data_IF_458209450076
#
_entry.id   IF_458209450076
#
_cell.length_a   1.000
_cell.length_b   1.000
_cell.length_c   1.000
_cell.angle_alpha   90.00
_cell.angle_beta   90.00
_cell.angle_gamma   90.00
#
_symmetry.space_group_name_H-M   'P 1'
#
loop_
_entity.id
_entity.type
_entity.pdbx_description
1 polymer ?
#
# COMPACT_ATOMS: atom_id res chain seq x y z
N UNK A 1 11.52 -17.80 -23.54
CA UNK A 1 10.87 -17.03 -22.23
C UNK A 1 10.46 -17.83 -21.44
N UNK A 2 10.31 -19.43 -21.52
CA UNK A 2 10.26 -20.17 -20.09
C UNK A 2 11.39 -20.23 -19.25
N UNK A 3 12.24 -20.69 -19.25
CA UNK A 3 13.51 -19.78 -18.14
C UNK A 3 13.19 -18.60 -17.27
N UNK A 4 12.79 -17.89 -17.76
CA UNK A 4 12.42 -16.66 -16.79
C UNK A 4 11.76 -16.59 -16.10
N UNK A 5 10.66 -17.42 -16.20
CA UNK A 5 9.39 -17.94 -15.24
C UNK A 5 9.79 -18.73 -14.45
N UNK A 6 10.78 -19.13 -14.37
CA UNK A 6 10.98 -20.28 -13.38
C UNK A 6 12.13 -19.60 -12.81
N UNK A 7 12.94 -18.93 -12.99
CA UNK A 7 13.79 -18.67 -11.95
C UNK A 7 12.82 -17.53 -11.29
N UNK A 8 11.76 -16.32 -11.68
CA UNK A 8 11.32 -15.90 -10.51
C UNK A 8 10.33 -16.60 -9.42
N UNK A 9 10.04 -17.63 -10.11
CA UNK A 9 8.98 -18.42 -9.04
C UNK A 9 10.08 -19.13 -7.78
N UNK A 10 11.03 -19.63 -8.47
CA UNK A 10 12.03 -19.88 -7.50
C UNK A 10 12.35 -18.86 -6.21
N UNK A 11 12.98 -17.82 -6.99
CA UNK A 11 13.33 -16.48 -6.06
C UNK A 11 11.62 -16.23 -5.10
N UNK A 12 10.40 -16.27 -5.27
CA UNK A 12 9.21 -16.29 -4.32
C UNK A 12 8.59 -17.31 -3.37
N UNK A 13 9.36 -18.44 -3.66
CA UNK A 13 9.12 -19.57 -3.06
C UNK A 13 10.14 -19.58 -1.90
N UNK A 14 11.32 -19.10 -2.20
CA UNK A 14 12.43 -19.22 -1.26
C UNK A 14 12.45 -18.28 -0.26
N UNK A 15 11.89 -16.51 -0.48
CA UNK A 15 11.27 -15.60 0.39
C UNK A 15 10.18 -15.92 1.34
N UNK A 16 9.29 -16.90 0.27
CA UNK A 16 8.41 -17.32 1.58
C UNK A 16 8.66 -17.78 2.47
N UNK A 17 9.66 -18.71 2.38
CA UNK A 17 10.37 -19.99 3.72
C UNK A 17 10.98 -19.04 4.26
N UNK A 18 11.80 -17.64 3.66
CA UNK A 18 12.92 -17.30 5.00
C UNK A 18 12.07 -16.31 5.45
N UNK A 19 10.87 -15.53 5.56
CA UNK A 19 9.66 -14.95 5.85
C UNK A 19 9.40 -16.21 7.14
N UNK A 20 8.90 -17.23 6.91
CA UNK A 20 8.06 -18.32 7.59
C UNK A 20 9.54 -18.06 9.06
N UNK A 21 10.54 -18.60 8.68
CA UNK A 21 11.45 -18.66 9.43
C UNK A 21 11.19 -17.73 10.30
N UNK A 22 11.61 -16.08 9.99
CA UNK A 22 11.88 -15.25 11.02
C UNK A 22 10.33 -15.27 11.83
N UNK A 23 9.56 -15.15 11.41
CA UNK A 23 7.71 -15.39 12.28
C UNK A 23 8.03 -16.36 12.95
N UNK A 24 8.73 -17.84 12.79
CA UNK A 24 8.93 -18.50 13.88
C UNK A 24 9.90 -18.16 15.01
N UNK A 25 11.26 -17.42 14.14
CA UNK A 25 11.48 -17.23 15.33
C UNK A 25 11.37 -15.99 16.14
N UNK A 26 10.99 -14.75 15.45
CA UNK A 26 10.12 -14.10 16.39
C UNK A 26 8.67 -14.41 17.22
N UNK A 27 8.47 -15.76 16.97
CA UNK A 27 7.18 -16.22 18.03
C UNK A 27 7.91 -16.30 19.52
N UNK A 28 8.80 -17.67 19.05
CA UNK A 28 10.16 -18.54 19.60
C UNK A 28 10.61 -17.32 21.13
N UNK A 29 10.97 -16.15 20.73
CA UNK A 29 11.57 -14.84 21.53
C UNK A 29 10.82 -14.67 22.37
N UNK A 30 9.51 -14.28 21.70
CA UNK A 30 8.23 -14.00 22.73
C UNK A 30 8.05 -14.51 23.99
N UNK A 31 7.88 -16.09 23.46
CA UNK A 31 7.99 -17.21 24.70
C UNK A 31 9.08 -17.13 25.65
N UNK A 32 9.60 -16.63 25.13
CA UNK A 32 11.39 -17.26 25.71
C UNK A 32 11.65 -15.72 26.57
N UNK A 33 10.76 -14.77 26.37
CA UNK A 33 10.76 -13.32 27.03
C UNK A 33 9.73 -13.55 28.00
N UNK A 34 8.41 -13.72 28.07
CA UNK A 34 7.28 -14.66 28.96
C UNK A 34 7.30 -15.52 29.67
N UNK A 35 8.48 -16.57 29.92
CA UNK A 35 8.83 -17.16 30.74
C UNK A 35 9.78 -16.83 31.53
N UNK A 36 10.77 -15.84 31.14
CA UNK A 36 11.93 -15.53 31.41
C UNK A 36 11.30 -14.19 32.56
N UNK A 37 10.09 -13.60 32.39
CA UNK A 37 9.48 -12.64 33.33
C UNK A 37 8.78 -13.11 34.31
N UNK A 38 8.16 -14.47 33.83
CA UNK A 38 7.57 -15.45 35.24
C UNK A 38 8.63 -15.49 36.11
N UNK A 39 9.77 -16.27 35.03
CA UNK A 39 11.09 -16.39 36.41
C UNK A 39 11.59 -15.73 37.31
N UNK A 40 11.47 -14.42 37.24
CA UNK A 40 12.16 -13.15 37.39
C UNK A 40 10.96 -12.56 38.70
N UNK A 41 9.80 -13.00 38.11
CA UNK A 41 8.35 -12.95 39.46
C UNK A 41 9.00 -13.78 40.98
N UNK A 42 8.97 -15.17 40.20
CA UNK A 42 9.17 -15.52 41.45
C UNK A 42 10.74 -15.81 41.88
N UNK A 43 11.74 -15.37 41.24
CA UNK A 43 12.62 -15.32 42.15
C UNK A 43 12.67 -13.44 43.15
N UNK A 44 11.55 -12.99 43.17
CA UNK A 44 11.60 -11.69 43.67
C UNK A 44 10.23 -12.39 44.97
N UNK A 45 9.97 -13.23 44.47
CA UNK A 45 8.57 -13.83 45.58
C UNK A 45 9.72 -14.87 47.04
N UNK A 46 10.63 -15.16 46.61
CA UNK A 46 11.96 -15.61 47.55
C UNK A 46 11.91 -17.20 47.79
N UNK A 47 11.26 -17.88 46.59
CA UNK A 47 11.16 -19.10 46.66
C UNK A 47 12.29 -19.79 45.46
N UNK A 48 12.98 -20.32 46.47
CA UNK A 48 14.28 -22.09 46.47
C UNK A 48 15.12 -21.37 45.67
N UNK A 49 16.28 -21.83 45.77
CA UNK A 49 17.88 -22.31 45.16
C UNK A 49 17.63 -22.57 43.53
N UNK A 50 16.86 -23.15 43.24
CA UNK A 50 16.62 -24.08 41.92
C UNK A 50 15.95 -22.65 41.04
N UNK A 51 15.42 -21.51 41.77
CA UNK A 51 14.94 -19.80 40.79
C UNK A 51 16.23 -19.16 39.83
N UNK A 52 17.39 -19.35 40.52
CA UNK A 52 18.30 -18.87 40.15
C UNK A 52 18.56 -19.64 39.21
N UNK A 53 19.04 -20.92 38.98
CA UNK A 53 19.02 -21.90 38.20
C UNK A 53 18.16 -21.54 37.23
N UNK A 54 16.94 -21.50 36.85
CA UNK A 54 16.03 -21.44 35.92
C UNK A 54 15.91 -20.25 35.28
N UNK A 55 16.32 -18.95 36.26
CA UNK A 55 16.75 -17.38 35.67
C UNK A 55 17.73 -17.57 35.14
N UNK A 56 18.72 -18.61 35.19
CA UNK A 56 19.97 -18.64 34.04
C UNK A 56 20.23 -19.16 33.05
N UNK A 57 18.92 -20.51 32.96
CA UNK A 57 18.79 -21.52 32.10
C UNK A 57 17.82 -20.52 30.88
N UNK A 58 16.98 -19.65 31.43
CA UNK A 58 15.87 -18.48 30.71
C UNK A 58 16.83 -17.76 30.04
N UNK A 59 17.75 -17.27 30.78
CA UNK A 59 18.64 -16.30 30.39
C UNK A 59 20.05 -16.75 29.25
N UNK A 60 19.93 -18.09 28.84
CA UNK A 60 21.10 -18.80 28.46
C UNK A 60 19.70 -18.70 27.13
N UNK A 61 18.57 -19.28 26.76
CA UNK A 61 17.83 -19.56 26.07
C UNK A 61 17.14 -18.41 25.46
N UNK A 62 17.03 -17.46 26.12
CA UNK A 62 16.89 -15.98 25.51
C UNK A 62 18.10 -15.39 24.41
N UNK A 63 19.35 -15.53 25.00
CA UNK A 63 20.34 -15.49 24.01
C UNK A 63 20.65 -15.94 23.13
N UNK A 64 20.19 -17.56 23.15
CA UNK A 64 20.19 -18.10 21.88
C UNK A 64 19.42 -17.80 20.75
N UNK A 65 17.81 -18.05 21.31
CA UNK A 65 17.14 -17.60 20.96
C UNK A 65 17.40 -16.39 19.87
N UNK A 66 17.70 -14.98 20.31
CA UNK A 66 18.15 -13.62 19.95
C UNK A 66 18.97 -14.35 18.80
N UNK A 67 20.29 -14.99 19.07
CA UNK A 67 21.13 -14.94 17.85
C UNK A 67 20.39 -15.75 17.30
N UNK A 68 19.95 -16.70 17.15
CA UNK A 68 18.85 -17.21 15.76
C UNK A 68 18.29 -16.37 15.05
N UNK A 69 17.86 -15.22 15.72
CA UNK A 69 16.62 -14.23 15.55
C UNK A 69 17.69 -13.35 14.49
N UNK A 70 18.69 -12.74 15.03
CA UNK A 70 19.86 -12.10 14.19
C UNK A 70 20.60 -12.69 12.94
N UNK A 71 20.63 -13.82 13.26
CA UNK A 71 21.23 -14.70 11.61
C UNK A 71 20.17 -14.96 10.56
N UNK A 72 18.81 -15.20 11.08
CA UNK A 72 17.73 -14.94 10.37
C UNK A 72 17.50 -14.13 9.48
N UNK A 73 17.50 -12.74 10.51
CA UNK A 73 17.60 -11.22 9.52
C UNK A 73 18.84 -10.87 8.29
N UNK A 74 19.65 -11.31 9.16
CA UNK A 74 21.13 -11.35 8.22
C UNK A 74 21.19 -12.09 7.14
N UNK A 75 20.43 -13.25 6.90
CA UNK A 75 19.95 -13.97 6.15
C UNK A 75 19.17 -13.36 5.17
N UNK A 76 18.06 -12.38 5.52
CA UNK A 76 17.03 -11.76 4.41
C UNK A 76 17.86 -10.87 3.65
N UNK A 77 18.51 -9.84 4.61
CA UNK A 77 19.17 -8.70 4.29
C UNK A 77 20.30 -9.28 3.17
N UNK A 78 21.04 -10.14 3.27
CA UNK A 78 22.03 -11.16 2.04
C UNK A 78 20.96 -11.00 1.14
N UNK A 79 19.96 -11.67 1.03
CA UNK A 79 19.01 -12.39 -0.18
C UNK A 79 18.45 -10.83 -0.96
N UNK A 80 18.53 -10.10 -0.15
CA UNK A 80 17.79 -8.94 -0.85
C UNK A 80 19.00 -7.87 -1.60
N UNK A 81 19.86 -7.85 -0.82
CA UNK A 81 21.11 -7.53 -1.79
C UNK A 81 21.59 -8.33 -2.77
N UNK A 82 21.46 -9.68 -2.99
CA UNK A 82 21.54 -10.78 -4.12
C UNK A 82 20.53 -10.13 -5.35
N UNK A 83 19.28 -10.21 -4.83
CA UNK A 83 18.14 -9.50 -5.64
C UNK A 83 18.15 -8.32 -6.29
N UNK A 84 18.68 -7.17 -5.36
CA UNK A 84 19.23 -5.67 -5.98
C UNK A 84 20.26 -5.90 -7.29
N UNK A 85 21.35 -6.68 -6.77
CA UNK A 85 22.51 -7.08 -7.65
C UNK A 85 21.82 -7.69 -9.10
N UNK A 86 20.75 -8.48 -9.10
CA UNK A 86 20.11 -9.40 -10.04
C UNK A 86 19.37 -8.07 -10.80
N UNK A 87 18.95 -7.19 -10.42
CA UNK A 87 17.69 -6.42 -10.58
C UNK A 87 18.45 -5.41 -12.03
N UNK A 88 19.39 -4.97 -10.75
CA UNK A 88 20.52 -3.76 -11.85
C UNK A 88 20.88 -4.73 -12.83
N UNK A 89 21.63 -5.82 -12.66
CA UNK A 89 22.32 -6.24 -13.98
C UNK A 89 21.01 -6.15 -14.81
N UNK A 90 20.24 -6.68 -14.79
CA UNK A 90 19.02 -6.95 -15.91
C UNK A 90 18.37 -5.40 -16.09
N UNK A 91 18.51 -4.25 -15.84
CA UNK A 91 18.11 -3.15 -16.01
C UNK A 91 19.57 -2.54 -16.89
N UNK A 92 21.28 -3.00 -16.81
CA UNK A 92 22.09 -2.47 -17.64
C UNK A 92 21.73 -2.91 -19.10
N UNK A 93 21.20 -4.39 -19.20
CA UNK A 93 21.12 -5.16 -20.50
C UNK A 93 20.01 -4.43 -21.08
N UNK A 94 19.09 -3.79 -20.41
CA UNK A 94 17.83 -3.85 -21.38
C UNK A 94 18.12 -2.59 -22.26
N UNK A 95 19.37 -1.40 -21.13
CA UNK A 95 18.98 -0.02 -21.42
C UNK A 95 19.86 0.37 -23.41
N UNK A 96 20.39 -0.81 -23.22
CA UNK A 96 20.76 -1.15 -24.95
C UNK A 96 20.24 -1.05 -25.99
N UNK A 97 18.93 -1.36 -26.03
CA UNK A 97 17.79 -1.83 -27.26
C UNK A 97 17.75 -0.31 -27.70
N UNK A 98 17.70 -0.50 -28.96
CA UNK A 98 17.87 1.16 -29.92
C UNK A 98 16.29 1.47 -29.56
N UNK A 99 16.09 2.19 -29.28
CA UNK A 99 14.77 2.59 -29.47
C UNK A 99 14.57 2.72 -30.89
N UNK A 100 13.19 1.73 -30.74
CA UNK A 100 12.09 1.59 -31.93
C UNK A 100 11.77 3.05 -31.86
N UNK A 101 11.69 3.98 -33.86
CA UNK A 101 11.15 5.38 -33.87
C UNK A 101 9.63 4.96 -33.76
N UNK A 102 8.85 5.73 -33.17
CA UNK A 102 7.50 5.48 -33.46
C UNK A 102 7.02 6.48 -34.05
N UNK A 103 7.13 6.08 -35.23
CA UNK A 103 6.13 6.46 -36.70
C UNK A 103 4.82 5.47 -36.86
N UNK A 104 3.87 5.53 -36.02
CA UNK A 104 2.60 5.36 -36.10
C UNK A 104 1.39 6.02 -35.33
N UNK A 105 0.90 7.21 -36.06
CA UNK A 105 0.12 8.16 -35.33
C UNK A 105 -1.39 7.32 -35.92
N UNK A 106 -1.87 6.53 -34.53
CA UNK A 106 -3.50 5.63 -34.47
C UNK A 106 -4.11 7.19 -34.73
N UNK A 107 -5.11 7.46 -35.32
CA UNK A 107 -6.28 8.32 -35.03
C UNK A 107 -7.43 7.68 -34.53
N UNK A 108 -7.50 8.06 -33.80
CA UNK A 108 -8.09 7.70 -32.60
C UNK A 108 -9.62 8.58 -32.63
N UNK A 109 -11.04 8.27 -33.28
CA UNK A 109 -12.01 9.28 -32.90
C UNK A 109 -12.50 9.74 -31.57
N UNK A 110 -13.26 10.76 -31.81
CA UNK A 110 -13.40 11.07 -30.65
C UNK A 110 -15.26 10.50 -30.32
N UNK A 111 -14.70 9.23 -29.53
CA UNK A 111 -16.64 9.23 -29.53
C UNK A 111 -17.07 9.54 -27.94
N UNK A 112 -18.25 10.24 -28.22
CA UNK A 112 -19.01 11.17 -27.19
C UNK A 112 -19.18 10.25 -25.93
N UNK A 113 -18.30 11.33 -25.31
CA UNK A 113 -18.21 11.86 -23.30
C UNK A 113 -19.85 11.45 -23.22
N UNK A 114 -20.65 10.75 -22.95
CA UNK A 114 -21.54 10.62 -22.01
C UNK A 114 -21.31 11.71 -20.56
N UNK A 115 -22.16 12.61 -20.29
CA UNK A 115 -22.45 13.44 -19.22
C UNK A 115 -22.26 12.28 -17.77
N UNK A 116 -20.81 12.56 -17.04
CA UNK A 116 -20.92 12.68 -15.81
C UNK A 116 -21.41 14.18 -15.09
N UNK A 117 -22.34 14.59 -14.07
CA UNK A 117 -22.85 15.68 -13.33
C UNK A 117 -21.96 16.09 -12.68
N UNK A 118 -21.25 17.12 -13.37
CA UNK A 118 -19.71 18.41 -12.61
C UNK A 118 -20.75 18.44 -11.61
N UNK A 119 -20.84 18.41 -10.34
CA UNK A 119 -21.18 18.68 -8.94
C UNK A 119 -20.36 19.55 -8.41
N UNK A 120 -20.74 21.33 -7.97
CA UNK A 120 -20.85 22.34 -7.87
C UNK A 120 -19.63 22.17 -7.09
N UNK A 121 -19.29 23.79 -7.09
CA UNK A 121 -18.07 23.61 -5.71
C UNK A 121 -18.85 24.13 -4.79
N UNK A 122 -18.85 23.76 -3.38
CA UNK A 122 -19.80 24.63 -2.19
C UNK A 122 -20.71 24.15 -1.53
N UNK A 123 -20.96 23.20 -0.60
CA UNK A 123 -21.41 22.79 -0.07
C UNK A 123 -21.46 22.12 1.86
N UNK A 124 -21.29 22.81 2.66
CA UNK A 124 -20.53 22.51 3.61
C UNK A 124 -19.48 21.46 4.32
N UNK A 125 -19.09 21.48 4.47
CA UNK A 125 -18.09 20.08 5.35
C UNK A 125 -19.22 19.56 6.38
N UNK A 126 -20.30 18.72 6.27
CA UNK A 126 -20.63 17.97 7.08
C UNK A 126 -20.07 16.91 7.75
N UNK A 127 -19.75 17.14 9.18
CA UNK A 127 -18.61 16.40 10.16
C UNK A 127 -18.59 14.48 9.91
N UNK A 128 -17.68 14.34 9.46
CA UNK A 128 -17.50 12.79 8.90
C UNK A 128 -17.05 13.12 10.00
N UNK A 129 -16.83 11.79 10.78
CA UNK A 129 -15.78 11.28 12.03
C UNK A 129 -14.68 10.64 11.38
N UNK A 130 -13.67 11.48 11.99
CA UNK A 130 -12.19 11.18 11.39
C UNK A 130 -11.80 9.92 11.38
N UNK A 131 -11.48 8.95 10.37
CA UNK A 131 -10.44 8.19 10.27
C UNK A 131 -9.42 8.08 11.33
N UNK A 132 -9.19 7.16 12.57
CA UNK A 132 -7.96 7.55 13.51
C UNK A 132 -7.12 6.70 12.19
N UNK A 133 -5.98 7.16 12.30
CA UNK A 133 -4.58 6.82 11.57
C UNK A 133 -4.33 5.39 11.99
N UNK A 134 -3.82 5.27 12.62
CA UNK A 134 -3.56 3.42 13.08
C UNK A 134 -4.60 2.73 12.18
N UNK A 135 -5.69 3.43 12.23
CA UNK A 135 -6.94 2.01 11.17
C UNK A 135 -6.93 2.00 9.99
N UNK A 136 -6.30 3.38 9.53
CA UNK A 136 -5.75 4.05 8.20
C UNK A 136 -4.55 3.05 7.70
N UNK A 137 -3.92 3.26 8.48
CA UNK A 137 -2.29 2.16 8.45
C UNK A 137 -2.56 0.89 8.26
N UNK A 138 -3.38 0.47 9.06
CA UNK A 138 -3.76 -1.29 9.23
C UNK A 138 -4.63 -1.44 8.29
N UNK A 139 -5.75 -0.61 7.41
CA UNK A 139 -6.03 -1.16 6.06
C UNK A 139 -5.26 -1.30 5.15
N UNK A 140 -3.80 -0.22 4.69
CA UNK A 140 -3.45 0.25 4.10
C UNK A 140 -2.47 -1.70 3.69
N UNK A 141 -1.81 -1.36 4.86
CA UNK A 141 -1.11 -2.53 5.02
C UNK A 141 -1.52 -3.71 4.70
N UNK A 142 -2.35 -4.06 5.55
CA UNK A 142 -3.36 -5.58 5.05
C UNK A 142 -3.72 -5.76 3.90
N UNK A 143 -4.51 -4.76 3.23
CA UNK A 143 -4.75 -4.40 1.66
C UNK A 143 -3.44 -5.13 0.68
N UNK A 144 -2.42 -4.10 1.47
CA UNK A 144 -0.93 -4.03 0.32
C UNK A 144 -0.73 -5.53 0.41
N UNK A 145 -1.03 -6.33 1.48
CA UNK A 145 -0.14 -7.77 1.79
C UNK A 145 -1.56 -8.77 1.02
N UNK A 146 -2.62 -8.54 0.90
CA UNK A 146 -3.53 -9.26 0.68
C UNK A 146 -3.64 -9.31 -1.01
N UNK A 147 -3.18 -8.34 -1.32
CA UNK A 147 -3.38 -7.69 -2.74
C UNK A 147 -1.88 -8.40 -4.15
N UNK A 148 -1.19 -8.99 -2.97
CA UNK A 148 -0.09 -8.97 -3.26
C UNK A 148 -0.13 -10.12 -4.37
N UNK A 149 -1.11 -11.58 -3.81
CA UNK A 149 -1.21 -12.47 -4.48
C UNK A 149 -2.72 -12.70 -4.59
N UNK A 150 -2.88 -11.68 -5.61
CA UNK A 150 -4.73 -11.66 -6.30
C UNK A 150 -5.21 -13.14 -6.73
N UNK A 151 -4.29 -14.21 -7.07
CA UNK A 151 -5.06 -15.34 -7.68
C UNK A 151 -5.30 -16.27 -6.37
N UNK A 152 -4.81 -15.88 -4.58
CA UNK A 152 -5.19 -16.78 -3.75
C UNK A 152 -6.67 -15.99 -3.20
N UNK A 153 -6.55 -14.60 -3.64
CA UNK A 153 -7.95 -13.79 -3.48
C UNK A 153 -8.98 -14.55 -2.97
N UNK A 154 -9.52 -14.65 -1.66
CA UNK A 154 -10.87 -14.92 -1.40
C UNK A 154 -11.95 -14.02 -1.09
N UNK A 155 -11.63 -12.66 -1.14
CA UNK A 155 -12.57 -11.36 -0.99
C UNK A 155 -11.65 -10.71 -1.11
N UNK A 156 -12.24 -9.15 -1.68
CA UNK A 156 -11.50 -7.92 -1.56
C UNK A 156 -11.41 -7.39 -0.38
N UNK A 157 -10.67 -6.91 0.12
CA UNK A 157 -10.27 -6.11 1.36
C UNK A 157 -11.35 -5.01 1.38
N UNK A 158 -12.20 -5.22 2.65
CA UNK A 158 -13.14 -4.24 3.11
C UNK A 158 -12.66 -2.74 3.92
N UNK A 159 -13.23 -1.79 3.15
CA UNK A 159 -12.01 -0.49 3.65
C UNK A 159 -13.06 -0.24 4.91
N UNK A 160 -12.12 0.44 5.83
CA UNK A 160 -12.85 0.65 7.45
C UNK A 160 -14.32 1.18 7.13
N UNK A 161 -14.86 1.04 7.77
CA UNK A 161 -16.47 1.46 8.29
C UNK A 161 -16.15 2.56 9.00
N UNK A 162 -16.52 3.66 8.35
CA UNK A 162 -16.60 5.54 8.86
C UNK A 162 -18.15 5.98 8.01
N UNK A 163 -18.78 6.67 9.89
CA UNK A 163 -20.19 7.02 9.06
C UNK A 163 -20.11 8.58 8.39
N UNK A 164 -20.68 8.54 7.33
CA UNK A 164 -20.44 9.48 6.28
C UNK A 164 -22.16 10.74 6.54
N UNK A 165 -21.53 11.61 7.28
CA UNK A 165 -23.01 12.26 7.26
C UNK A 165 -23.57 13.24 6.03
N UNK A 166 -22.75 12.83 5.29
CA UNK A 166 -23.45 12.91 3.63
C UNK A 166 -24.87 12.26 3.34
N UNK A 167 -26.20 12.61 2.81
CA UNK A 167 -27.00 11.67 2.61
C UNK A 167 -27.62 11.29 1.51
N UNK A 168 -26.81 11.89 0.30
CA UNK A 168 -26.34 11.47 -0.83
C UNK A 168 -25.23 10.19 -0.83
N UNK A 169 -24.26 10.11 0.39
CA UNK A 169 -23.04 8.56 0.43
C UNK A 169 -24.10 7.54 0.83
N UNK A 170 -24.98 7.80 1.83
CA UNK A 170 -26.00 7.18 2.57
C UNK A 170 -26.86 6.30 1.87
N UNK A 171 -27.68 6.81 0.71
CA UNK A 171 -28.59 6.03 -0.03
C UNK A 171 -27.63 5.56 -1.08
N UNK A 172 -26.63 6.11 -1.35
CA UNK A 172 -25.40 4.93 -2.68
C UNK A 172 -24.83 4.18 -2.43
N UNK A 173 -24.85 3.81 -0.43
CA UNK A 173 -23.95 3.02 0.22
C UNK A 173 -24.42 1.75 -0.29
N UNK A 174 -25.61 1.40 -0.30
CA UNK A 174 -25.77 0.20 -0.67
C UNK A 174 -25.74 -0.52 -1.62
N UNK A 175 -25.41 0.10 -2.84
CA UNK A 175 -25.19 -0.40 -4.42
C UNK A 175 -23.85 -0.13 -5.20
N UNK A 176 -22.99 0.32 -4.37
CA UNK A 176 -21.81 0.16 -4.25
C UNK A 176 -21.00 -1.18 -4.30
N UNK A 177 -20.20 -1.49 -5.09
CA UNK A 177 -19.67 -2.72 -5.12
C UNK A 177 -18.57 -3.25 -3.79
N UNK A 178 -18.05 -1.79 -2.94
CA UNK A 178 -17.25 -1.77 -1.51
C UNK A 178 -17.85 -1.39 -0.68
N UNK A 179 -19.41 -1.38 -1.09
CA UNK A 179 -20.43 -1.04 0.57
C UNK A 179 -19.44 0.20 1.42
N UNK A 180 -18.61 1.07 0.37
CA UNK A 180 -17.93 2.31 1.41
C UNK A 180 -18.70 3.59 0.49
N UNK A 181 -18.86 4.69 1.10
CA UNK A 181 -18.72 5.98 0.46
C UNK A 181 -17.30 6.32 -0.17
N UNK A 182 -17.43 7.07 -0.89
CA UNK A 182 -16.19 7.76 -1.39
C UNK A 182 -15.17 8.99 -0.62
N UNK A 183 -16.04 9.03 0.13
CA UNK A 183 -15.59 10.38 1.26
C UNK A 183 -14.59 9.29 2.18
N UNK A 184 -15.14 8.56 2.27
CA UNK A 184 -14.24 7.27 3.63
C UNK A 184 -13.08 6.83 3.06
N UNK A 185 -13.00 6.45 1.23
CA UNK A 185 -12.00 6.19 0.70
C UNK A 185 -11.04 7.46 -0.05
N UNK A 186 -11.34 8.73 0.14
CA UNK A 186 -10.63 9.45 0.36
C UNK A 186 -9.97 9.86 1.54
N UNK A 187 -10.80 10.04 2.60
CA UNK A 187 -10.26 9.69 3.97
C UNK A 187 -8.88 9.06 4.16
N UNK A 188 -8.67 7.35 3.84
CA UNK A 188 -8.30 6.62 3.78
C UNK A 188 -6.70 6.76 2.86
N UNK A 189 -6.79 7.36 1.74
CA UNK A 189 -5.59 7.66 1.03
C UNK A 189 -5.17 9.64 0.91
N UNK A 190 -6.18 10.01 1.94
CA UNK A 190 -5.55 11.85 1.73
C UNK A 190 -3.84 11.98 2.27
N UNK A 191 -3.54 10.76 3.24
CA UNK A 191 -2.51 10.91 3.93
C UNK A 191 -1.06 10.21 2.97
N UNK A 192 -1.66 9.85 1.99
CA UNK A 192 -0.72 9.24 0.87
C UNK A 192 0.18 9.87 0.49
N UNK A 193 1.66 10.14 0.31
CA UNK A 193 2.36 10.44 -0.45
C UNK A 193 2.37 10.09 -1.81
N UNK A 194 2.88 11.35 -3.16
CA UNK A 194 2.88 11.30 -4.32
C UNK A 194 3.30 9.91 -5.07
N UNK A 195 4.27 8.89 -4.05
CA UNK A 195 5.18 7.80 -5.04
C UNK A 195 4.09 6.70 -3.98
N UNK A 196 3.73 6.76 -2.95
CA UNK A 196 2.81 5.75 -2.51
C UNK A 196 1.54 6.00 -3.09
N UNK A 197 0.85 7.31 -3.46
CA UNK A 197 -0.44 7.30 -4.23
C UNK A 197 -0.11 6.63 -5.78
N UNK A 198 1.06 7.21 -6.39
CA UNK A 198 1.07 6.26 -7.87
C UNK A 198 1.03 4.76 -7.51
N UNK A 199 1.67 4.25 -6.59
CA UNK A 199 1.84 2.79 -6.54
C UNK A 199 0.56 2.23 -5.70
N UNK A 200 -0.21 3.13 -4.88
CA UNK A 200 -1.87 2.85 -5.07
C UNK A 200 -3.05 2.12 -6.51
N UNK A 201 -2.72 3.47 -6.98
CA UNK A 201 -3.14 3.22 -8.27
C UNK A 201 -3.07 2.05 -8.86
N UNK A 202 -1.44 1.58 -9.10
CA UNK A 202 -1.35 0.55 -9.32
C UNK A 202 -1.53 -0.39 -8.90
N UNK A 203 -1.80 -0.88 -7.75
CA UNK A 203 -1.96 -1.85 -6.77
C UNK A 203 -3.81 -2.06 -6.95
N UNK A 204 -4.61 -1.01 -6.78
CA UNK A 204 -6.15 -1.22 -7.11
C UNK A 204 -6.18 -1.05 -8.15
N UNK A 205 -5.09 -1.37 -9.74
CA UNK A 205 -5.97 -1.31 -11.30
C UNK A 205 -7.01 -2.65 -10.97
N UNK A 206 -8.05 -2.45 -11.94
CA UNK A 206 -8.84 -3.56 -12.24
C UNK A 206 -8.13 -4.58 -12.99
N UNK A 207 -7.05 -4.33 -14.37
CA UNK A 207 -6.85 -5.67 -14.98
C UNK A 207 -5.88 -6.19 -14.22
N UNK A 208 -5.30 -6.08 -12.68
CA UNK A 208 -4.50 -6.72 -11.81
C UNK A 208 -5.45 -8.07 -11.45
N UNK A 209 -6.71 -7.84 -10.97
CA UNK A 209 -8.05 -8.57 -11.08
C UNK A 209 -8.17 -9.83 -11.61
N UNK A 210 -7.87 -9.45 -13.22
CA UNK A 210 -7.90 -10.49 -14.31
C UNK A 210 -7.46 -12.21 -13.78
N UNK A 211 -6.10 -12.33 -12.84
CA UNK A 211 -5.83 -13.28 -12.22
C UNK A 211 -6.56 -14.36 -11.20
N UNK A 212 -7.53 -12.96 -10.85
CA UNK A 212 -8.26 -13.20 -9.67
C UNK A 212 -8.95 -14.69 -9.95
N UNK A 213 -9.52 -15.78 -8.81
CA UNK A 213 -10.73 -16.57 -8.90
C UNK A 213 -11.70 -15.94 -9.71
N UNK A 214 -12.26 -17.05 -10.82
CA UNK A 214 -13.46 -16.67 -11.55
C UNK A 214 -14.78 -16.03 -10.49
N UNK A 215 -15.13 -17.34 -9.58
CA UNK A 215 -15.98 -16.71 -8.63
C UNK A 215 -15.89 -15.23 -8.22
N UNK A 216 -15.17 -14.52 -8.00
CA UNK A 216 -14.90 -13.58 -7.45
C UNK A 216 -14.12 -12.11 -7.96
N UNK A 217 -13.78 -12.59 -9.53
CA UNK A 217 -13.23 -11.81 -10.32
C UNK A 217 -13.66 -10.48 -10.34
N UNK A 218 -15.47 -10.52 -10.95
CA UNK A 218 -16.00 -9.67 -11.22
C UNK A 218 -16.18 -8.45 -9.96
N UNK A 219 -16.75 -8.79 -8.68
CA UNK A 219 -16.71 -8.18 -7.70
C UNK A 219 -15.06 -7.36 -7.29
N UNK A 220 -14.28 -8.12 -7.22
CA UNK A 220 -12.90 -7.67 -7.08
C UNK A 220 -12.86 -6.64 -8.62
N UNK A 221 -12.92 -6.57 -9.50
CA UNK A 221 -12.52 -5.34 -10.30
C UNK A 221 -13.32 -4.63 -10.50
N UNK A 222 -15.18 -4.61 -10.01
CA UNK A 222 -15.76 -3.75 -9.57
C UNK A 222 -15.34 -2.72 -8.31
N UNK A 223 -14.79 -3.52 -7.52
CA UNK A 223 -14.23 -3.17 -6.05
C UNK A 223 -13.12 -1.99 -6.13
N UNK A 224 -12.12 -2.81 -7.19
CA UNK A 224 -11.15 -1.90 -7.64
C UNK A 224 -10.97 -0.78 -8.89
N UNK A 225 -12.50 -0.86 -9.86
CA UNK A 225 -12.79 0.34 -10.29
C UNK A 225 -13.35 1.73 -9.42
N UNK A 226 -14.06 0.77 -8.37
CA UNK A 226 -14.57 2.29 -7.25
C UNK A 226 -13.06 3.01 -6.87
N UNK A 227 -11.90 2.49 -6.25
CA UNK A 227 -10.87 2.56 -5.78
C UNK A 227 -10.29 3.86 -6.37
N UNK A 228 -9.77 3.20 -7.49
CA UNK A 228 -9.14 3.85 -8.94
C UNK A 228 -10.07 4.88 -9.29
N UNK A 229 -11.23 5.00 -9.48
CA UNK A 229 -11.71 6.10 -9.66
C UNK A 229 -12.05 7.79 -8.53
N UNK A 230 -11.87 6.99 -7.38
CA UNK A 230 -11.75 7.80 -6.06
C UNK A 230 -10.08 8.63 -6.21
N UNK A 231 -9.65 7.72 -6.41
CA UNK A 231 -7.81 8.09 -6.50
C UNK A 231 -7.50 9.05 -7.99
N UNK A 232 -8.18 8.76 -9.07
CA UNK A 232 -8.12 9.59 -10.34
C UNK A 232 -9.13 10.91 -9.95
N UNK A 233 -10.10 11.02 -9.24
CA UNK A 233 -10.44 12.21 -8.63
C UNK A 233 -9.67 13.32 -7.34
N UNK A 234 -9.13 12.58 -7.03
CA UNK A 234 -8.08 13.48 -5.84
C UNK A 234 -6.79 13.64 -6.97
N UNK A 235 -6.83 13.19 -7.87
CA UNK A 235 -5.14 13.46 -8.38
C UNK A 235 -5.69 14.72 -9.41
N UNK A 236 -6.87 14.56 -10.35
CA UNK A 236 -7.04 15.86 -10.68
C UNK A 236 -7.24 17.61 -10.03
N UNK A 237 -7.99 17.28 -8.79
CA UNK A 237 -8.22 17.93 -7.84
C UNK A 237 -7.06 18.79 -7.28
N UNK A 238 -6.04 18.11 -7.29
CA UNK A 238 -4.65 18.54 -6.68
C UNK A 238 -4.45 19.45 -8.10
N UNK A 239 -3.97 18.88 -9.69
CA UNK A 239 -4.13 20.07 -10.64
C UNK A 239 -4.37 21.17 -10.67
N UNK A 240 -5.91 21.10 -10.38
CA UNK A 240 -6.41 22.49 -10.62
C UNK A 240 -6.32 23.33 -10.23
N UNK A 241 -5.99 23.13 -8.81
CA UNK A 241 -5.74 24.21 -7.68
C UNK A 241 -4.50 24.85 -7.75
N UNK A 242 -3.26 23.91 -8.16
CA UNK A 242 -2.10 24.49 -8.92
C UNK A 242 -1.86 25.26 -10.14
N UNK A 243 -3.07 25.22 -11.14
CA UNK A 243 -3.39 26.34 -12.00
C UNK A 243 -4.09 27.36 -11.99
N UNK A 244 -5.12 27.65 -10.74
CA UNK A 244 -5.63 28.73 -10.42
C UNK A 244 -4.33 29.46 -9.43
N UNK A 245 -3.81 28.90 -8.67
CA UNK A 245 -2.33 29.80 -7.75
C UNK A 245 -0.94 30.24 -9.09
N UNK A 246 -1.37 29.87 -10.30
CA UNK A 246 -0.11 30.22 -11.30
C UNK A 246 -1.05 31.30 -11.93
N UNK A 247 -2.15 31.55 -12.29
CA UNK A 247 -2.96 32.62 -12.58
C UNK A 247 -2.77 33.93 -11.76
N UNK A 248 -2.97 33.58 -10.67
CA UNK A 248 -2.91 34.91 -9.97
C UNK A 248 -1.13 35.50 -9.78
N UNK A 249 -0.55 35.15 -10.35
CA UNK A 249 0.48 35.60 -9.91
C UNK A 249 1.20 36.18 -11.44
N UNK A 250 0.42 36.47 -12.40
CA UNK A 250 1.07 37.38 -13.26
C UNK A 250 0.89 38.88 -12.67
N UNK A 251 1.93 39.63 -12.38
CA UNK A 251 2.06 40.68 -11.46
C UNK A 251 1.99 41.65 -12.76
N UNK A 252 0.81 42.30 -13.18
CA UNK A 252 0.51 43.25 -14.18
C UNK A 252 2.33 44.00 -14.48
N UNK A 253 2.39 43.49 -15.69
CA UNK A 253 4.13 44.09 -16.52
C UNK A 253 3.54 45.43 -16.73
N UNK A 254 3.42 46.91 -15.74
CA UNK A 254 2.52 48.14 -16.26
C UNK A 254 4.17 48.50 -16.94
N UNK A 255 4.01 48.22 -18.32
CA UNK A 255 5.15 49.05 -19.48
C UNK A 255 4.64 50.57 -19.16
N UNK A 256 5.45 51.28 -18.21
CA UNK A 256 5.53 52.86 -18.14
C UNK A 256 6.32 53.08 -19.65
N UNK A 257 5.49 53.67 -20.17
CA UNK A 257 5.87 54.88 -21.55
C UNK A 257 6.14 55.87 -20.49
N UNK A 258 7.73 55.58 -21.08
CA UNK A 258 8.13 57.23 -21.01
C UNK A 258 7.59 57.97 -21.71
N UNK A 259 6.97 59.28 -21.58
CA UNK A 259 6.95 60.44 -22.22
C UNK A 259 7.87 60.93 -22.60
N UNK A 260 8.11 61.17 -23.90
CA UNK A 260 9.26 61.81 -24.88
C UNK A 260 8.11 62.92 -25.31
N UNK A 261 8.33 64.18 -24.31
CA UNK A 261 7.99 65.55 -24.93
C UNK A 261 7.86 66.74 -23.80
#
# INVERSE_FOLDING_TARGET
MDSLRSNLSRTTVSLKASNFRLAAATTALATCQQAFASALADLKAGTCADAKQRANEAAAATKAAQAKLNAAQAEVEAREAEAEKATAKYNSNNSSRPRRDPKYTFKVNPMTHEFYPTTAPGQGEAATQPLDDVTIGVYISTSKTALADVSALKAFPAPPAALCAKPSCLQTQKERALAACPCNLRAVFAGLNGKDFRQAKLNYHPDRFAQAPTAIRADCQASAKEITAVLDAMSQSSRSDSKKRGQDKQPGFQIRKKGNE
#
